data_IF_320347704367
#
_entry.id   IF_320347704367
#
_cell.length_a   1.000
_cell.length_b   1.000
_cell.length_c   1.000
_cell.angle_alpha   90.00
_cell.angle_beta   90.00
_cell.angle_gamma   90.00
#
_symmetry.space_group_name_H-M   'P 1'
#
loop_
_entity.id
_entity.type
_entity.pdbx_description
1 polymer ?
#
# COMPACT_ATOMS: atom_id res chain seq x y z
N UNK A 1 8.45 -6.29 -4.80
CA UNK A 1 7.57 -5.61 -5.09
C UNK A 1 6.54 -5.69 -3.77
N UNK A 2 6.68 -3.95 -3.23
CA UNK A 2 5.86 -4.23 -1.85
C UNK A 2 4.74 -4.22 -1.83
N UNK A 3 3.58 -3.98 -2.64
CA UNK A 3 2.45 -4.45 -2.06
C UNK A 3 1.91 -5.27 -2.93
N UNK A 4 1.45 -6.50 -1.92
CA UNK A 4 0.68 -7.87 -2.93
C UNK A 4 -0.39 -7.64 -2.07
N UNK A 5 -1.46 -7.90 -2.51
CA UNK A 5 -2.43 -7.56 -2.64
C UNK A 5 -3.29 -8.74 -1.09
N UNK A 6 -4.56 -7.59 -0.17
CA UNK A 6 -5.12 -8.18 0.78
C UNK A 6 -5.81 -9.66 0.52
N UNK A 7 -5.46 -10.36 -0.98
CA UNK A 7 -5.93 -11.56 -1.24
C UNK A 7 -5.46 -12.32 -2.12
N UNK A 8 -5.44 -13.46 -1.95
CA UNK A 8 -4.69 -14.18 -2.56
C UNK A 8 -4.22 -13.95 -4.03
N UNK A 9 -2.93 -13.59 -5.02
CA UNK A 9 -2.78 -13.19 -5.71
C UNK A 9 -3.41 -13.57 -7.14
N UNK A 10 -3.89 -14.19 -7.02
CA UNK A 10 -4.69 -15.75 -8.03
C UNK A 10 -6.05 -15.15 -8.43
N UNK A 11 -6.75 -15.34 -7.24
CA UNK A 11 -8.21 -14.72 -7.06
C UNK A 11 -8.36 -13.24 -7.25
N UNK A 12 -7.42 -12.73 -7.28
CA UNK A 12 -7.32 -10.88 -7.53
C UNK A 12 -6.76 -11.04 -9.52
N UNK A 13 -6.21 -11.61 -9.34
CA UNK A 13 -5.90 -11.58 -11.13
C UNK A 13 -7.00 -12.27 -11.88
N UNK A 14 -7.78 -13.52 -11.11
CA UNK A 14 -8.42 -13.81 -11.93
C UNK A 14 -10.22 -12.36 -11.82
N UNK A 15 -10.34 -12.31 -10.84
CA UNK A 15 -11.20 -11.21 -10.66
C UNK A 15 -11.01 -9.87 -11.56
N UNK A 16 -10.12 -9.64 -11.40
CA UNK A 16 -9.34 -8.17 -12.43
C UNK A 16 -9.76 -8.76 -13.94
N UNK A 17 -9.36 -10.09 -14.49
CA UNK A 17 -9.29 -10.48 -15.90
C UNK A 17 -10.71 -10.64 -15.84
N UNK A 18 -11.67 -11.39 -15.12
CA UNK A 18 -13.26 -11.48 -15.63
C UNK A 18 -13.79 -10.03 -16.01
N UNK A 19 -13.66 -8.83 -14.68
CA UNK A 19 -14.04 -7.60 -15.15
C UNK A 19 -13.49 -7.16 -16.18
N UNK A 20 -12.30 -7.04 -16.48
CA UNK A 20 -12.28 -6.55 -17.38
C UNK A 20 -12.08 -7.16 -18.75
N UNK A 21 -12.51 -8.38 -18.82
CA UNK A 21 -13.55 -9.05 -20.04
C UNK A 21 -14.75 -8.56 -20.53
N UNK A 22 -15.78 -8.43 -19.30
CA UNK A 22 -17.03 -7.89 -18.92
C UNK A 22 -16.41 -6.66 -19.55
N UNK A 23 -16.03 -5.45 -19.21
CA UNK A 23 -15.70 -4.08 -19.35
C UNK A 23 -15.75 -4.10 -20.71
N UNK A 24 -14.84 -4.96 -21.57
CA UNK A 24 -14.44 -5.15 -22.96
C UNK A 24 -15.96 -5.35 -23.46
N UNK A 25 -16.59 -6.73 -23.27
CA UNK A 25 -17.21 -6.94 -24.17
C UNK A 25 -18.75 -5.95 -23.90
N UNK A 26 -18.86 -5.50 -22.68
CA UNK A 26 -20.25 -4.83 -22.30
C UNK A 26 -20.16 -2.88 -23.03
N UNK A 27 -18.53 -2.65 -23.36
CA UNK A 27 -18.36 -1.44 -23.11
C UNK A 27 -18.85 -0.57 -21.99
N UNK A 28 -18.45 -1.16 -20.96
CA UNK A 28 -18.83 -0.37 -19.67
C UNK A 28 -17.61 1.07 -19.50
N UNK A 29 -17.47 1.55 -19.52
CA UNK A 29 -16.75 2.82 -18.57
C UNK A 29 -16.22 2.80 -17.43
N UNK A 30 -15.10 3.31 -17.07
CA UNK A 30 -14.49 3.18 -15.95
C UNK A 30 -15.09 3.28 -14.62
N UNK A 31 -16.11 4.13 -14.76
CA UNK A 31 -16.80 4.17 -13.67
C UNK A 31 -17.70 3.12 -13.37
N UNK A 32 -18.75 2.58 -14.56
CA UNK A 32 -19.08 1.45 -14.33
C UNK A 32 -18.58 0.00 -14.02
N UNK A 33 -17.43 -0.18 -14.84
CA UNK A 33 -15.98 -1.09 -13.75
C UNK A 33 -16.10 -0.83 -12.53
N UNK A 34 -15.62 0.14 -12.14
CA UNK A 34 -15.50 0.39 -10.61
C UNK A 34 -16.61 0.05 -9.72
N UNK A 35 -17.68 0.52 -10.36
CA UNK A 35 -19.05 0.07 -8.94
C UNK A 35 -19.35 -1.24 -9.58
N UNK A 36 -19.13 -1.82 -10.27
CA UNK A 36 -19.80 -3.28 -10.58
C UNK A 36 -18.69 -3.82 -9.95
N UNK A 37 -17.25 -3.64 -9.67
CA UNK A 37 -15.89 -4.35 -8.95
C UNK A 37 -16.57 -4.40 -7.36
N UNK A 38 -16.90 -3.15 -7.10
CA UNK A 38 -17.63 -2.63 -5.30
C UNK A 38 -18.50 -3.53 -4.85
N UNK A 39 -19.65 -3.61 -6.22
CA UNK A 39 -21.37 -4.30 -5.68
C UNK A 39 -20.62 -5.57 -5.57
N UNK A 40 -19.73 -6.73 -6.64
CA UNK A 40 -19.03 -7.92 -6.81
C UNK A 40 -18.44 -8.26 -5.61
N UNK A 41 -17.82 -7.76 -5.14
CA UNK A 41 -16.68 -7.77 -3.39
C UNK A 41 -17.74 -7.69 -2.12
N UNK A 42 -18.86 -6.89 -2.40
CA UNK A 42 -19.60 -6.72 -1.25
C UNK A 42 -20.34 -7.90 -1.12
N UNK A 43 -20.74 -8.51 -2.40
CA UNK A 43 -21.68 -9.80 -2.64
C UNK A 43 -20.99 -10.45 -1.92
N UNK A 44 -19.46 -10.93 -2.00
CA UNK A 44 -18.50 -11.75 -1.55
C UNK A 44 -18.69 -11.73 0.38
N UNK A 45 -17.94 -10.52 0.28
CA UNK A 45 -18.03 -10.38 2.03
C UNK A 45 -19.40 -10.19 2.41
N UNK A 46 -20.99 -9.78 2.30
CA UNK A 46 -22.04 -10.42 2.45
C UNK A 46 -22.05 -11.79 2.55
N UNK A 47 -21.95 -12.65 1.51
CA UNK A 47 -22.01 -14.07 1.77
C UNK A 47 -21.06 -14.71 2.28
N UNK A 48 -19.59 -14.02 2.89
CA UNK A 48 -18.65 -14.99 3.74
C UNK A 48 -19.54 -14.23 5.40
N UNK A 49 -20.29 -13.31 5.44
CA UNK A 49 -21.11 -12.92 6.54
C UNK A 49 -19.75 -11.92 7.58
N UNK A 50 -18.81 -11.44 6.44
CA UNK A 50 -18.06 -10.28 7.21
C UNK A 50 -18.25 -9.23 7.30
N UNK A 51 -19.53 -8.82 6.94
CA UNK A 51 -20.54 -7.98 7.10
C UNK A 51 -20.82 -7.33 8.48
N UNK A 52 -20.68 -8.80 9.27
CA UNK A 52 -21.14 -8.85 10.97
C UNK A 52 -21.36 -7.34 11.77
N UNK A 53 -21.54 -6.84 12.29
CA UNK A 53 -21.66 -5.15 12.64
C UNK A 53 -20.17 -5.54 13.92
N UNK A 54 -20.53 -6.72 14.53
CA UNK A 54 -18.80 -6.85 15.46
C UNK A 54 -17.73 -6.18 15.01
N UNK A 55 -17.17 -6.56 13.86
CA UNK A 55 -16.21 -6.50 13.28
C UNK A 55 -15.83 -4.88 12.56
N UNK A 56 -17.01 -3.90 12.60
CA UNK A 56 -17.31 -2.70 12.08
C UNK A 56 -17.34 -1.50 12.93
N UNK A 57 -16.87 -2.21 13.92
CA UNK A 57 -17.15 -1.07 15.13
C UNK A 57 -16.69 0.30 15.43
N UNK A 58 -15.42 0.36 14.76
CA UNK A 58 -14.29 0.53 14.83
C UNK A 58 -14.21 2.28 13.59
N UNK A 59 -15.09 1.81 12.62
CA UNK A 59 -14.90 2.48 11.18
C UNK A 59 -16.30 4.13 11.97
N UNK A 60 -16.01 5.00 11.20
CA UNK A 60 -16.91 6.26 11.44
C UNK A 60 -18.16 6.18 11.06
N UNK A 61 -19.11 6.37 11.03
CA UNK A 61 -20.94 6.80 10.54
C UNK A 61 -20.73 5.96 9.28
N UNK A 62 -20.78 4.73 8.73
CA UNK A 62 -20.60 3.65 8.22
C UNK A 62 -22.14 3.99 7.50
N UNK A 63 -22.76 4.09 6.09
CA UNK A 63 -23.86 4.33 5.49
C UNK A 63 -24.35 2.74 5.76
N UNK A 64 -25.92 2.94 6.19
CA UNK A 64 -26.53 1.32 7.20
C UNK A 64 -26.96 0.71 6.06
N UNK A 65 -26.83 0.78 4.59
CA UNK A 65 -27.10 0.04 3.57
C UNK A 65 -26.31 -1.06 3.05
N UNK A 66 -24.51 -0.77 3.51
CA UNK A 66 -23.55 -1.44 3.89
C UNK A 66 -24.36 -2.61 4.15
N UNK A 67 -25.30 -2.96 5.68
CA UNK A 67 -25.77 -4.33 6.15
C UNK A 67 -26.68 -5.25 5.50
N UNK A 68 -26.74 -5.19 3.62
CA UNK A 68 -27.79 -5.28 3.08
C UNK A 68 -27.45 -5.98 1.52
N UNK A 69 -27.82 -6.36 0.74
CA UNK A 69 -27.07 -7.47 -0.08
C UNK A 69 -27.29 -6.23 -1.28
N UNK A 70 -27.49 -5.04 -1.07
CA UNK A 70 -27.71 -4.22 -2.21
C UNK A 70 -27.70 -2.86 -1.38
N UNK A 71 -25.95 -2.19 -1.54
CA UNK A 71 -26.00 -1.22 -1.02
C UNK A 71 -26.36 -0.03 -2.22
N UNK A 72 -26.07 0.99 -1.24
CA UNK A 72 -26.04 2.31 -2.25
C UNK A 72 -24.56 2.40 -2.51
N UNK A 73 -24.19 3.38 -3.65
CA UNK A 73 -22.44 3.71 -4.29
C UNK A 73 -22.13 4.09 -3.15
N UNK A 74 -22.67 5.18 -2.43
CA UNK A 74 -22.21 6.03 -0.97
C UNK A 74 -21.69 5.16 -0.29
N UNK A 75 -22.04 4.08 0.30
CA UNK A 75 -22.25 2.65 1.18
C UNK A 75 -20.73 2.01 0.50
N UNK A 76 -20.49 1.83 -0.42
CA UNK A 76 -20.04 0.81 -1.69
C UNK A 76 -18.31 1.60 -1.15
N UNK A 77 -18.41 2.89 -1.51
CA UNK A 77 -17.04 3.77 -1.45
C UNK A 77 -16.84 3.92 -0.25
N UNK A 78 -17.30 4.11 0.88
CA UNK A 78 -17.28 4.55 2.42
C UNK A 78 -16.41 3.23 3.03
N UNK A 79 -17.11 1.74 2.58
CA UNK A 79 -16.47 0.41 3.27
C UNK A 79 -15.41 0.18 2.74
N UNK A 80 -14.50 0.70 1.57
CA UNK A 80 -13.27 0.40 0.98
C UNK A 80 -12.45 1.53 0.46
N UNK A 81 -12.11 2.02 1.97
CA UNK A 81 -11.18 3.22 2.10
C UNK A 81 -9.44 2.46 1.23
N UNK A 82 -9.43 1.18 1.43
CA UNK A 82 -8.08 0.60 0.74
C UNK A 82 -8.62 0.06 -0.71
N UNK A 83 -9.67 0.62 -1.64
CA UNK A 83 -9.91 0.22 -3.03
C UNK A 83 -9.80 1.59 -3.62
N UNK A 84 -9.36 2.31 -3.23
CA UNK A 84 -7.88 2.81 -4.17
C UNK A 84 -7.03 2.32 -4.49
N UNK A 85 -6.87 1.01 -4.21
CA UNK A 85 -6.21 0.56 -4.69
C UNK A 85 -5.74 0.31 -6.03
N UNK A 86 -5.14 0.66 -6.66
CA UNK A 86 -3.83 0.72 -7.61
C UNK A 86 -3.97 -0.94 -8.54
N UNK A 87 -4.94 -1.71 -8.41
CA UNK A 87 -5.48 -2.22 -9.04
C UNK A 87 -6.78 -2.19 -10.24
N UNK A 88 -7.30 -0.77 -9.32
CA UNK A 88 -8.46 -0.39 -10.52
C UNK A 88 -8.09 1.07 -11.27
N UNK A 89 -6.45 1.45 -10.41
CA UNK A 89 -5.96 2.79 -11.11
C UNK A 89 -5.39 1.92 -12.47
N UNK A 90 -5.19 1.10 -12.63
CA UNK A 90 -4.02 0.17 -13.44
C UNK A 90 -2.79 1.06 -13.35
N UNK A 91 -2.37 1.46 -12.32
CA UNK A 91 -1.34 2.19 -11.92
C UNK A 91 -0.44 0.98 -11.68
N UNK A 92 0.58 1.30 -12.67
CA UNK A 92 1.53 0.18 -12.80
C UNK A 92 2.78 1.13 -11.78
N UNK A 93 3.14 0.61 -10.43
CA UNK A 93 4.43 1.06 -10.14
C UNK A 93 5.72 0.78 -10.40
N UNK A 94 6.70 1.37 -11.42
CA UNK A 94 7.82 0.71 -11.12
C UNK A 94 8.72 0.56 -10.08
N UNK A 95 9.37 -0.41 -10.27
CA UNK A 95 9.90 -0.90 -8.71
C UNK A 95 10.84 0.19 -8.21
N UNK A 96 10.40 0.58 -7.18
CA UNK A 96 11.44 1.59 -6.19
C UNK A 96 12.77 0.96 -6.26
N UNK A 97 13.84 1.83 -6.63
CA UNK A 97 15.14 1.21 -6.41
C UNK A 97 15.74 1.79 -5.00
N UNK A 98 15.02 2.59 -4.42
CA UNK A 98 15.41 3.65 -2.98
C UNK A 98 15.14 2.77 -1.77
N UNK A 99 16.05 2.91 -0.49
CA UNK A 99 15.39 2.25 0.49
C UNK A 99 14.03 2.68 1.05
N UNK A 100 13.09 2.20 1.53
CA UNK A 100 11.86 2.32 1.74
C UNK A 100 11.66 2.39 3.52
N UNK A 101 11.54 3.06 4.34
CA UNK A 101 10.84 3.27 5.80
C UNK A 101 9.56 3.04 5.78
N UNK A 102 8.95 1.98 6.30
CA UNK A 102 7.66 1.62 6.73
C UNK A 102 7.64 1.94 8.21
N UNK A 103 6.65 2.65 8.50
CA UNK A 103 6.39 2.85 9.97
C UNK A 103 4.71 2.23 9.95
N UNK A 104 4.45 1.37 10.91
CA UNK A 104 3.64 0.27 11.68
C UNK A 104 2.97 0.66 12.74
N UNK A 105 1.99 0.70 12.96
CA UNK A 105 0.95 0.78 14.09
C UNK A 105 0.79 -0.49 14.71
N UNK A 106 1.29 -0.91 15.79
CA UNK A 106 1.66 -1.83 16.60
C UNK A 106 -0.20 -2.46 16.76
N UNK A 107 -0.95 -2.16 17.44
CA UNK A 107 -1.96 -3.22 17.98
C UNK A 107 -3.00 -2.91 16.11
N UNK A 108 -2.33 -2.84 15.16
CA UNK A 108 -2.87 -3.02 13.63
C UNK A 108 -2.74 -4.87 13.62
N UNK A 109 -4.23 -5.61 13.13
CA UNK A 109 -4.07 -6.70 13.06
C UNK A 109 -3.52 -7.55 12.10
N UNK A 110 -3.13 -7.01 11.05
CA UNK A 110 -2.18 -7.64 9.50
C UNK A 110 -0.61 -7.42 9.89
N UNK A 111 -0.31 -6.62 11.41
CA UNK A 111 1.49 -6.63 11.57
C UNK A 111 2.30 -7.76 10.51
N UNK A 112 1.92 -8.66 11.53
CA UNK A 112 2.34 -9.82 11.14
C UNK A 112 3.03 -10.39 9.53
N UNK A 113 1.92 -10.14 8.68
CA UNK A 113 1.79 -10.39 7.01
C UNK A 113 2.57 -9.18 6.57
N UNK A 114 2.37 -8.11 7.43
CA UNK A 114 3.30 -6.88 6.28
C UNK A 114 4.56 -7.00 7.31
N UNK A 115 5.33 -7.35 8.37
CA UNK A 115 6.28 -7.29 8.83
C UNK A 115 7.05 -8.24 7.82
N UNK A 116 6.72 -9.73 7.40
CA UNK A 116 7.15 -10.81 6.81
C UNK A 116 7.18 -10.21 5.71
N UNK A 117 6.29 -9.76 4.66
CA UNK A 117 6.59 -8.89 3.42
C UNK A 117 7.82 -7.78 3.66
N UNK A 118 7.96 -6.66 4.57
CA UNK A 118 8.72 -6.29 4.66
C UNK A 118 10.07 -6.49 4.86
N UNK A 119 10.20 -7.56 5.81
CA UNK A 119 11.29 -8.43 5.85
C UNK A 119 12.24 -9.33 4.59
N UNK A 120 11.67 -9.31 3.32
CA UNK A 120 11.73 -10.21 2.54
C UNK A 120 12.25 -8.68 1.48
N UNK A 121 11.87 -7.91 1.26
CA UNK A 121 12.06 -6.46 0.28
C UNK A 121 13.53 -5.96 1.06
N UNK A 122 14.88 -5.91 0.13
CA UNK A 122 15.66 -5.42 0.50
C UNK A 122 15.58 -4.06 0.51
N UNK A 123 16.37 -3.19 1.05
CA UNK A 123 16.35 -1.67 1.93
C UNK A 123 14.90 -1.44 1.88
N UNK A 124 14.00 -2.33 3.00
CA UNK A 124 13.07 -1.91 3.26
C UNK A 124 13.35 -2.30 5.18
N UNK A 125 13.00 -0.75 5.65
CA UNK A 125 13.30 -0.98 7.19
C UNK A 125 11.80 -0.91 7.77
N UNK A 126 11.55 -1.80 8.79
CA UNK A 126 10.44 -1.46 9.36
C UNK A 126 10.57 -0.75 10.73
N UNK A 127 9.63 0.33 11.54
CA UNK A 127 9.14 1.02 13.00
C UNK A 127 8.70 0.90 12.77
N UNK A 128 7.75 0.69 14.05
CA UNK A 128 6.82 0.59 15.31
C UNK A 128 6.45 1.27 15.85
N UNK A 129 5.34 2.12 15.68
CA UNK A 129 4.90 2.77 16.76
C UNK A 129 3.20 2.46 17.62
N UNK A 130 3.05 3.03 18.71
CA UNK A 130 2.49 2.44 19.64
C UNK A 130 1.05 2.77 18.59
N UNK A 131 -0.17 2.33 18.91
CA UNK A 131 -1.58 2.56 18.92
C UNK A 131 -2.14 1.87 17.38
N UNK A 132 -3.19 1.90 17.14
CA UNK A 132 -4.31 1.35 15.98
C UNK A 132 -3.77 2.83 14.80
N UNK A 133 -4.03 1.80 13.66
CA UNK A 133 -3.94 2.92 12.62
C UNK A 133 -4.33 4.56 12.86
N UNK A 134 -5.54 4.55 13.62
CA UNK A 134 -5.96 6.02 14.31
C UNK A 134 -5.53 6.52 15.19
N UNK A 135 -4.89 5.72 16.18
CA UNK A 135 -4.22 5.45 17.66
C UNK A 135 -3.05 6.43 17.37
N UNK A 136 -2.47 5.73 16.88
CA UNK A 136 -0.84 6.22 15.98
C UNK A 136 -0.82 7.59 15.38
N UNK A 137 -1.75 8.28 15.38
CA UNK A 137 -1.53 9.65 14.96
C UNK A 137 -2.76 10.53 15.02
N UNK A 138 -3.50 10.28 16.72
CA UNK A 138 -4.04 10.98 17.60
C UNK A 138 -3.18 10.77 18.61
N UNK A 139 -3.68 9.99 19.54
CA UNK A 139 -2.88 9.35 20.91
C UNK A 139 -1.71 9.41 21.26
N UNK A 140 -0.86 8.85 19.88
CA UNK A 140 0.67 8.86 19.89
C UNK A 140 1.67 9.59 18.67
N UNK A 141 0.89 10.63 18.53
CA UNK A 141 0.98 11.56 17.26
C UNK A 141 2.67 11.83 17.56
N UNK A 142 3.12 11.83 19.15
CA UNK A 142 4.11 12.81 19.22
C UNK A 142 5.21 10.89 19.10
N UNK A 143 5.50 10.09 19.07
CA UNK A 143 6.04 9.06 18.82
C UNK A 143 5.91 8.65 17.66
N UNK A 144 4.90 9.09 16.82
CA UNK A 144 5.01 8.96 15.40
C UNK A 144 5.96 10.32 14.98
N UNK A 145 6.04 11.44 15.08
CA UNK A 145 6.47 12.37 14.70
C UNK A 145 8.08 12.24 14.86
N UNK A 146 8.56 12.06 16.70
CA UNK A 146 10.02 11.67 16.87
C UNK A 146 11.05 10.68 15.49
N UNK A 147 9.73 9.09 15.28
CA UNK A 147 10.42 7.96 14.79
C UNK A 147 10.73 8.86 12.97
N UNK A 148 9.28 9.47 12.84
CA UNK A 148 9.54 10.31 11.09
C UNK A 148 10.71 11.13 11.31
N UNK A 149 10.88 11.57 12.14
CA UNK A 149 12.35 12.52 12.35
C UNK A 149 13.66 11.79 12.50
N UNK A 150 14.15 10.67 12.74
CA UNK A 150 14.82 9.96 13.12
C UNK A 150 15.29 9.50 11.87
N UNK A 151 13.75 8.63 11.05
CA UNK A 151 14.00 8.04 9.52
C UNK A 151 14.68 9.08 8.24
N UNK A 152 14.20 10.56 8.46
CA UNK A 152 14.84 11.66 8.01
C UNK A 152 16.21 11.70 7.77
N UNK A 153 16.34 12.01 9.34
CA UNK A 153 17.63 12.12 9.44
C UNK A 153 19.00 11.49 9.13
N UNK A 154 18.04 9.56 9.55
CA UNK A 154 18.95 8.51 8.90
C UNK A 154 19.57 8.88 7.66
N UNK A 155 18.48 9.22 6.72
CA UNK A 155 18.65 9.44 5.36
C UNK A 155 19.47 10.72 4.78
N UNK A 156 19.92 11.64 5.73
CA UNK A 156 21.04 12.40 5.82
C UNK A 156 22.11 12.06 5.88
N UNK A 157 22.17 11.44 7.30
CA UNK A 157 23.34 10.99 7.47
C UNK A 157 23.84 10.05 6.27
N UNK A 158 23.23 8.62 5.99
CA UNK A 158 23.89 8.38 5.10
C UNK A 158 24.69 8.96 3.89
N UNK A 159 23.53 10.08 3.23
CA UNK A 159 23.74 10.80 2.28
C UNK A 159 25.26 11.61 2.29
N UNK A 160 25.69 11.70 3.73
CA UNK A 160 26.80 12.64 4.17
C UNK A 160 28.10 11.96 3.98
N UNK A 161 27.86 10.38 4.02
CA UNK A 161 28.95 9.52 4.31
C UNK A 161 29.66 9.22 2.71
N UNK A 162 28.39 8.95 1.79
CA UNK A 162 28.56 8.23 0.71
C UNK A 162 29.50 9.82 -0.33
N UNK A 163 29.19 10.43 -0.09
CA UNK A 163 29.72 12.30 -0.96
C UNK A 163 30.96 12.43 -0.60
N UNK A 164 31.20 11.94 0.67
CA UNK A 164 32.81 12.43 0.86
C UNK A 164 33.33 11.15 0.39
N UNK A 165 33.28 10.48 0.44
CA UNK A 165 33.87 8.65 -0.03
C UNK A 165 34.15 9.12 -1.70
N UNK A 166 33.39 9.44 -2.85
CA UNK A 166 33.42 9.73 -4.07
C UNK A 166 34.67 11.27 -4.32
N UNK A 167 34.79 11.54 -3.29
CA UNK A 167 35.21 12.93 -3.80
C UNK A 167 37.50 13.10 -3.82
N UNK A 168 37.24 11.36 -3.13
CA UNK A 168 38.42 11.27 -3.20
C UNK A 168 39.43 9.83 -4.62
N UNK A 169 38.79 9.96 -5.12
CA UNK A 169 39.18 8.99 -6.85
C UNK A 169 38.81 9.59 -8.18
N UNK A 170 39.78 11.03 -8.22
CA UNK A 170 39.40 11.16 -9.88
C UNK A 170 41.20 11.69 -9.37
N UNK A 171 42.07 10.58 -10.21
CA UNK A 171 43.84 11.08 -10.36
C UNK A 171 43.68 9.55 -11.40
N UNK A 172 44.07 10.16 -12.99
CA UNK A 172 44.92 9.73 -13.39
C UNK A 172 44.86 8.15 -14.04
N UNK A 173 43.90 7.83 -15.47
CA UNK A 173 44.10 7.15 -16.68
C UNK A 173 43.89 7.67 -17.68
N UNK A 174 44.66 8.28 -18.04
CA UNK A 174 44.54 8.59 -19.60
C UNK A 174 46.02 8.47 -19.94
N UNK A 175 46.94 7.84 -20.23
CA UNK A 175 47.98 8.08 -20.73
C UNK A 175 48.20 6.99 -21.76
N UNK A 176 47.77 7.03 -22.69
CA UNK A 176 47.86 6.13 -23.99
C UNK A 176 48.67 6.87 -25.27
N UNK A 177 49.87 6.97 -24.93
CA UNK A 177 51.15 6.62 -26.14
C UNK A 177 50.62 6.50 -27.69
N UNK A 178 50.53 7.57 -28.39
CA UNK A 178 50.53 7.14 -29.85
C UNK A 178 51.74 7.33 -30.56
N UNK A 179 52.88 6.42 -30.55
CA UNK A 179 54.15 6.74 -31.29
C UNK A 179 53.92 6.22 -32.51
N UNK A 180 54.44 6.83 -34.05
CA UNK A 180 54.75 6.67 -35.40
C UNK A 180 53.80 5.46 -35.75
#
# INVERSE_FOLDING_TARGET
MLVVPAYPTRLHTLAHRVIKGLSTLLTWSKEQELEYFFRFRHVYKYLRGERKTGKLKGFRHIEPSIFTLKPTTYALLQDDNAILDWTITEYDYPAYSGDIELIWAREESFHCIWRRKAAQEEGTRLHVVPGSHIGCRTDHIQTLSETVAQCVDGIHSANTVDSVQTDGFIESRYGANISV
#
